data_IF_306230249004
#
_entry.id   IF_306230249004
#
_cell.length_a   1.000
_cell.length_b   1.000
_cell.length_c   1.000
_cell.angle_alpha   90.00
_cell.angle_beta   90.00
_cell.angle_gamma   90.00
#
_symmetry.space_group_name_H-M   'P 1'
#
loop_
_entity.id
_entity.type
_entity.pdbx_description
1 polymer ?
#
# COMPACT_ATOMS: atom_id res chain seq x y z
N UNK A 1 39.44 -30.33 -14.08
CA UNK A 1 38.46 -29.25 -13.62
C UNK A 1 38.42 -27.99 -12.10
N UNK A 2 38.45 -26.78 -12.30
CA UNK A 2 38.24 -26.13 -11.63
C UNK A 2 37.56 -25.95 -10.70
N UNK A 3 37.40 -26.11 -9.49
CA UNK A 3 36.14 -26.16 -8.49
C UNK A 3 35.21 -24.62 -9.35
N UNK A 4 36.34 -23.19 -9.28
CA UNK A 4 35.24 -22.55 -10.42
C UNK A 4 34.88 -22.57 -11.15
N UNK A 5 35.03 -23.29 -12.11
CA UNK A 5 34.54 -23.70 -13.59
C UNK A 5 32.88 -24.29 -13.15
N UNK A 6 32.67 -25.31 -12.25
CA UNK A 6 31.92 -25.89 -11.85
C UNK A 6 31.04 -24.93 -10.96
N UNK A 7 31.52 -24.47 -10.61
CA UNK A 7 30.68 -23.13 -9.93
C UNK A 7 29.62 -22.37 -10.91
N UNK A 8 30.52 -21.65 -11.78
CA UNK A 8 30.77 -20.84 -12.58
C UNK A 8 28.97 -21.56 -13.85
N UNK A 9 29.36 -23.01 -13.73
CA UNK A 9 28.14 -24.21 -15.00
C UNK A 9 26.65 -24.34 -13.71
N UNK A 10 26.87 -23.86 -12.73
CA UNK A 10 25.62 -24.21 -11.56
C UNK A 10 25.14 -23.17 -11.54
N UNK A 11 24.24 -22.85 -12.65
CA UNK A 11 23.40 -21.65 -12.61
C UNK A 11 22.34 -21.39 -11.29
N UNK A 12 22.12 -22.87 -10.78
CA UNK A 12 21.52 -22.72 -9.61
C UNK A 12 22.14 -22.57 -8.29
N UNK A 13 23.10 -23.15 -8.09
CA UNK A 13 24.33 -22.45 -7.01
C UNK A 13 24.55 -20.92 -7.05
N UNK A 14 24.86 -21.21 -8.13
CA UNK A 14 25.07 -19.40 -8.93
C UNK A 14 24.00 -18.27 -8.72
N UNK A 15 22.88 -18.25 -8.91
CA UNK A 15 21.88 -17.84 -8.72
C UNK A 15 21.22 -17.77 -7.07
N UNK A 16 21.74 -18.76 -6.05
CA UNK A 16 21.45 -18.77 -4.64
C UNK A 16 22.54 -18.08 -3.75
N UNK A 17 23.87 -17.90 -4.36
CA UNK A 17 24.61 -16.88 -3.78
C UNK A 17 24.96 -15.82 -3.87
N UNK A 18 24.15 -15.10 -5.27
CA UNK A 18 23.54 -13.64 -5.73
C UNK A 18 22.57 -13.53 -5.26
N UNK A 19 21.65 -14.45 -4.85
CA UNK A 19 20.45 -13.79 -3.96
C UNK A 19 20.55 -13.56 -2.25
N UNK A 20 22.10 -14.40 -2.11
CA UNK A 20 22.15 -14.26 -0.83
C UNK A 20 23.22 -12.96 -0.55
N UNK A 21 23.73 -12.66 -1.28
CA UNK A 21 24.74 -11.26 -1.76
C UNK A 21 23.66 -9.92 -1.61
N UNK A 22 22.56 -10.25 -2.84
CA UNK A 22 21.37 -9.11 -2.18
C UNK A 22 20.65 -8.57 -1.46
N UNK A 23 20.69 -10.26 -0.85
CA UNK A 23 20.25 -9.95 0.55
C UNK A 23 21.06 -9.30 1.75
N UNK A 24 22.07 -9.59 1.82
CA UNK A 24 23.30 -8.96 2.69
C UNK A 24 23.28 -7.55 2.63
N UNK A 25 23.52 -7.18 1.01
CA UNK A 25 23.78 -5.97 1.14
C UNK A 25 22.08 -4.99 1.32
N UNK A 26 21.12 -5.46 1.17
CA UNK A 26 19.69 -4.80 1.93
C UNK A 26 19.76 -5.03 2.74
N UNK A 27 20.57 -5.96 3.62
CA UNK A 27 20.29 -5.90 5.31
C UNK A 27 21.54 -4.94 6.07
N UNK A 28 22.11 -4.45 5.34
CA UNK A 28 23.36 -3.48 5.40
C UNK A 28 23.03 -2.34 5.16
N UNK A 29 21.97 -2.41 4.29
CA UNK A 29 21.63 -0.72 3.76
C UNK A 29 20.22 -0.51 4.90
N UNK A 30 20.06 -1.27 5.79
CA UNK A 30 18.47 -1.41 6.64
C UNK A 30 18.07 0.23 6.90
N UNK A 31 19.18 1.09 7.02
CA UNK A 31 18.74 2.56 7.61
C UNK A 31 18.15 3.55 6.26
N UNK A 32 18.47 3.16 4.69
CA UNK A 32 18.13 3.66 4.35
C UNK A 32 17.17 2.69 2.93
N UNK A 33 16.36 1.70 3.73
CA UNK A 33 16.06 0.99 2.60
C UNK A 33 14.44 1.15 2.33
N UNK A 34 14.14 2.25 3.02
CA UNK A 34 12.77 2.58 3.04
C UNK A 34 12.89 3.69 1.87
N UNK A 35 14.29 4.60 1.98
CA UNK A 35 14.29 5.80 0.79
C UNK A 35 14.61 4.54 -0.78
N UNK A 36 14.70 3.59 -0.81
CA UNK A 36 15.31 2.96 -1.98
C UNK A 36 13.62 2.15 -2.74
N UNK A 37 13.05 1.81 -1.07
CA UNK A 37 11.62 0.94 -1.86
C UNK A 37 11.25 2.38 -2.26
N UNK A 38 10.30 3.05 -1.75
CA UNK A 38 10.12 4.17 -2.03
C UNK A 38 10.53 4.89 -3.36
N UNK A 39 11.48 5.47 -3.84
CA UNK A 39 12.56 5.68 -5.42
C UNK A 39 11.90 4.77 -6.01
N UNK A 40 11.50 3.50 -5.63
CA UNK A 40 11.43 2.24 -6.83
C UNK A 40 9.84 2.74 -7.43
N UNK A 41 8.95 2.47 -5.96
CA UNK A 41 7.19 2.73 -5.86
C UNK A 41 7.43 3.71 -6.71
N UNK A 42 7.36 5.01 -6.29
CA UNK A 42 7.60 6.46 -7.09
C UNK A 42 7.75 5.85 -8.70
N UNK A 43 9.13 5.84 -8.87
CA UNK A 43 10.02 5.72 -10.36
C UNK A 43 8.56 4.94 -11.44
N UNK A 44 8.18 3.55 -10.65
CA UNK A 44 7.49 3.06 -11.36
C UNK A 44 6.20 3.34 -11.72
N UNK A 45 5.40 3.86 -10.63
CA UNK A 45 4.26 4.15 -11.41
C UNK A 45 4.35 5.92 -11.55
N UNK A 46 4.97 6.61 -11.38
CA UNK A 46 5.42 7.80 -12.45
C UNK A 46 5.39 7.41 -14.00
N UNK A 47 6.70 6.24 -14.41
CA UNK A 47 6.92 5.85 -15.07
C UNK A 47 5.34 5.21 -16.10
N UNK A 48 5.03 4.92 -15.51
CA UNK A 48 3.52 4.22 -15.67
C UNK A 48 2.60 5.33 -15.93
N UNK A 49 1.97 5.99 -15.47
CA UNK A 49 1.77 7.68 -15.41
C UNK A 49 1.81 8.12 -16.86
N UNK A 50 3.47 8.60 -17.00
CA UNK A 50 3.86 9.24 -17.94
C UNK A 50 3.61 8.42 -19.44
N UNK A 51 3.86 6.82 -19.64
CA UNK A 51 3.61 6.10 -20.82
C UNK A 51 2.03 6.41 -20.85
N UNK A 52 1.02 6.45 -19.92
CA UNK A 52 -0.32 6.45 -19.84
C UNK A 52 -0.63 7.47 -21.08
N UNK A 53 0.32 8.75 -20.24
CA UNK A 53 0.09 10.33 -20.85
C UNK A 53 0.35 10.72 -22.15
N UNK A 54 1.71 9.84 -22.85
CA UNK A 54 2.38 10.08 -23.82
C UNK A 54 1.65 9.56 -24.86
N UNK A 55 0.72 8.26 -24.47
CA UNK A 55 -0.34 7.98 -25.70
C UNK A 55 -1.16 8.48 -26.19
N UNK A 56 -1.53 9.62 -25.80
CA UNK A 56 -2.28 10.68 -25.40
C UNK A 56 -2.04 12.01 -26.03
N UNK A 57 -1.06 12.24 -26.03
CA UNK A 57 -0.28 13.54 -26.03
C UNK A 57 0.98 13.50 -26.64
N UNK A 58 0.97 14.41 -27.68
CA UNK A 58 2.41 14.46 -28.54
C UNK A 58 3.44 15.15 -27.76
N UNK A 59 3.74 15.18 -26.34
CA UNK A 59 5.04 16.23 -25.91
C UNK A 59 6.08 15.60 -25.06
N UNK A 60 7.09 16.04 -25.47
CA UNK A 60 8.76 15.23 -24.95
C UNK A 60 8.36 14.72 -23.62
N UNK A 61 8.56 13.47 -23.39
CA UNK A 61 8.56 12.76 -22.39
C UNK A 61 9.19 13.83 -21.34
N UNK A 62 10.63 14.66 -21.27
CA UNK A 62 11.25 15.25 -20.15
C UNK A 62 10.28 16.54 -19.60
N UNK A 63 9.33 17.08 -20.49
CA UNK A 63 8.39 17.68 -19.90
C UNK A 63 7.34 17.50 -19.25
N UNK A 64 6.83 16.23 -19.78
CA UNK A 64 5.73 15.47 -18.90
C UNK A 64 6.36 15.14 -17.72
N UNK A 65 7.20 14.71 -17.64
CA UNK A 65 8.76 14.49 -16.06
C UNK A 65 8.26 15.05 -15.20
N UNK A 66 8.54 16.43 -16.00
CA UNK A 66 8.68 17.94 -14.63
C UNK A 66 7.37 18.28 -14.47
N UNK A 67 6.26 17.98 -15.28
CA UNK A 67 5.33 18.65 -14.85
C UNK A 67 4.12 17.72 -13.95
N UNK A 68 4.76 16.42 -13.96
CA UNK A 68 4.26 15.09 -13.24
C UNK A 68 4.52 15.27 -11.40
N UNK A 69 6.16 15.57 -11.96
CA UNK A 69 6.77 15.90 -10.35
C UNK A 69 6.30 16.77 -10.07
N UNK A 70 6.29 17.98 -10.17
CA UNK A 70 6.13 19.06 -9.62
C UNK A 70 4.24 19.19 -9.55
N UNK A 71 3.42 18.48 -9.90
CA UNK A 71 2.28 18.61 -9.53
C UNK A 71 2.25 17.73 -8.27
N UNK A 72 3.05 16.30 -8.14
CA UNK A 72 2.55 15.85 -7.14
C UNK A 72 3.33 16.46 -5.78
N UNK A 73 4.41 16.95 -6.38
CA UNK A 73 5.25 17.74 -5.03
C UNK A 73 3.94 18.62 -4.34
N UNK A 74 3.43 19.53 -5.30
CA UNK A 74 2.72 20.59 -4.94
C UNK A 74 1.46 19.87 -4.36
N UNK A 75 0.94 18.81 -4.60
CA UNK A 75 -0.15 17.87 -4.16
C UNK A 75 0.11 17.45 -2.81
N UNK A 76 1.66 16.95 -2.34
CA UNK A 76 2.09 16.38 -1.30
C UNK A 76 2.48 17.90 -0.40
N UNK A 77 2.69 19.07 -0.68
CA UNK A 77 2.72 20.23 0.02
C UNK A 77 1.20 20.67 0.58
N UNK A 78 0.27 20.45 0.09
CA UNK A 78 -1.20 20.94 0.40
C UNK A 78 -1.77 19.87 1.37
N UNK A 79 -1.13 18.53 1.04
CA UNK A 79 -1.28 17.52 2.04
C UNK A 79 -0.88 17.53 3.65
N UNK A 80 0.06 18.19 3.28
CA UNK A 80 1.07 18.31 4.51
C UNK A 80 0.46 19.89 5.36
N UNK A 81 0.30 20.52 4.71
CA UNK A 81 0.62 21.98 5.04
C UNK A 81 -1.06 22.61 4.80
N UNK A 82 -1.68 21.73 4.65
CA UNK A 82 -3.54 22.32 4.70
C UNK A 82 -4.50 21.29 5.47
N UNK A 83 -4.30 19.63 4.67
CA UNK A 83 -5.20 18.82 5.11
C UNK A 83 -4.79 17.98 6.44
N UNK A 84 -3.72 17.65 6.57
CA UNK A 84 -3.07 16.80 7.52
C UNK A 84 -3.42 17.87 8.86
N UNK A 85 -2.99 19.28 9.20
CA UNK A 85 -3.58 19.38 9.79
C UNK A 85 -4.59 19.69 10.82
N UNK A 86 -5.96 20.22 9.75
CA UNK A 86 -7.39 19.41 9.52
C UNK A 86 -7.82 18.25 10.15
N UNK A 87 -6.83 17.65 9.52
CA UNK A 87 -7.59 16.00 10.28
C UNK A 87 -7.14 16.04 11.80
N UNK A 88 -6.00 16.50 12.14
CA UNK A 88 -5.16 16.22 13.45
C UNK A 88 -6.40 17.08 14.40
N UNK A 89 -6.61 18.89 14.34
CA UNK A 89 -7.70 19.25 14.90
C UNK A 89 -9.23 18.75 15.22
N UNK A 90 -9.51 17.91 14.13
CA UNK A 90 -11.18 17.46 13.83
C UNK A 90 -10.74 15.94 15.07
N UNK A 91 -9.91 15.03 14.68
CA UNK A 91 -9.44 13.77 15.47
C UNK A 91 -9.44 14.37 17.04
N UNK A 92 -8.80 15.62 17.71
CA UNK A 92 -9.20 15.99 18.69
C UNK A 92 -10.33 16.47 19.20
N UNK A 93 -11.45 17.63 18.26
CA UNK A 93 -12.59 17.84 18.71
C UNK A 93 -13.36 16.62 18.83
N UNK A 94 -13.38 15.60 18.14
CA UNK A 94 -13.74 14.07 17.85
C UNK A 94 -13.56 13.46 19.11
N UNK A 95 -12.74 13.72 19.72
CA UNK A 95 -12.46 12.49 21.20
C UNK A 95 -12.50 13.72 22.08
N UNK A 96 -12.45 15.10 22.18
CA UNK A 96 -12.86 15.67 23.06
C UNK A 96 -14.37 15.86 23.54
N UNK A 97 -15.60 15.65 22.08
CA UNK A 97 -16.39 15.34 22.18
C UNK A 97 -17.33 13.96 22.84
N UNK A 98 -16.23 13.00 22.54
CA UNK A 98 -16.81 11.63 22.88
C UNK A 98 -16.32 11.23 24.72
N UNK A 99 -15.56 12.06 24.52
CA UNK A 99 -14.91 12.15 26.15
C UNK A 99 -16.14 12.83 27.07
N UNK A 100 -16.74 13.93 26.64
CA UNK A 100 -17.93 14.80 26.97
C UNK A 100 -18.90 13.67 26.79
N UNK A 101 -19.34 13.33 26.37
CA UNK A 101 -20.52 12.02 25.82
C UNK A 101 -20.34 10.73 27.44
N UNK A 102 -19.30 10.65 27.42
CA UNK A 102 -18.89 9.38 28.42
C UNK A 102 -19.15 10.06 29.67
N UNK A 103 -18.53 11.28 29.87
CA UNK A 103 -18.75 12.42 31.16
C UNK A 103 -20.25 12.79 31.48
N UNK A 104 -20.62 13.43 30.65
CA UNK A 104 -22.18 13.95 30.83
C UNK A 104 -23.22 13.61 29.73
N UNK A 105 -23.36 11.97 30.01
CA UNK A 105 -24.03 11.03 28.82
C UNK A 105 -25.53 11.81 28.76
N UNK A 106 -26.27 12.06 27.91
CA UNK A 106 -27.43 12.59 27.65
C UNK A 106 -29.00 12.06 27.97
N UNK A 107 -30.06 12.70 28.90
CA UNK A 107 -30.84 11.43 29.37
C UNK A 107 -31.60 10.61 28.44
N UNK A 108 -31.67 10.02 28.25
CA UNK A 108 -31.90 9.03 27.04
C UNK A 108 -31.08 7.35 26.82
N UNK A 109 -29.69 8.09 27.10
CA UNK A 109 -28.65 7.13 26.86
C UNK A 109 -28.49 5.99 27.70
N UNK A 110 -29.40 5.77 28.80
CA UNK A 110 -28.37 5.39 29.80
C UNK A 110 -28.27 3.91 29.66
N UNK A 111 -29.42 3.47 28.85
CA UNK A 111 -29.58 1.96 28.38
C UNK A 111 -28.04 1.21 27.67
N UNK A 112 -28.38 1.95 26.58
CA UNK A 112 -26.98 2.20 25.56
C UNK A 112 -25.86 1.75 26.25
N UNK A 113 -25.27 3.29 27.47
CA UNK A 113 -24.43 3.11 28.61
C UNK A 113 -24.01 2.17 29.01
N UNK A 114 -24.83 1.41 29.70
CA UNK A 114 -25.37 0.41 30.96
C UNK A 114 -24.79 -0.73 29.95
N UNK A 115 -25.54 -1.07 28.90
CA UNK A 115 -24.85 -2.19 28.10
C UNK A 115 -23.64 -2.06 27.66
N UNK A 116 -23.36 -0.87 27.01
CA UNK A 116 -21.87 -1.37 26.87
C UNK A 116 -20.82 -0.56 27.75
N UNK A 117 -20.92 -0.25 28.83
CA UNK A 117 -20.23 0.34 29.90
C UNK A 117 -20.40 -1.65 31.33
N UNK A 118 -21.67 -1.91 30.43
CA UNK A 118 -21.06 -3.75 31.40
C UNK A 118 -20.43 -4.72 30.41
N UNK A 119 -19.81 -4.11 29.17
CA UNK A 119 -18.72 -4.63 28.73
C UNK A 119 -17.64 -3.88 28.65
N UNK A 120 -17.62 -2.52 28.65
CA UNK A 120 -16.57 -1.84 28.16
C UNK A 120 -15.50 -1.73 29.70
N UNK A 121 -16.76 -1.31 31.00
CA UNK A 121 -16.10 -0.91 32.34
C UNK A 121 -15.39 -1.51 32.72
N UNK A 122 -14.84 -2.84 32.14
CA UNK A 122 -13.55 -3.66 32.89
C UNK A 122 -12.41 -3.53 31.74
N UNK A 123 -12.73 -2.50 30.77
CA UNK A 123 -11.16 -1.73 29.90
C UNK A 123 -11.03 -0.74 30.45
N UNK A 124 -9.98 -0.13 30.59
CA UNK A 124 -9.92 1.15 30.92
C UNK A 124 -10.03 2.30 29.91
N UNK A 125 -10.74 2.47 28.99
CA UNK A 125 -11.36 2.96 27.79
C UNK A 125 -10.57 4.26 27.93
N UNK A 126 -10.67 5.60 29.23
CA UNK A 126 -10.17 6.79 28.98
C UNK A 126 -8.64 6.37 28.83
N UNK A 127 -8.13 5.55 29.44
CA UNK A 127 -6.19 5.53 29.22
C UNK A 127 -6.07 4.79 28.08
N UNK A 128 -7.01 4.13 27.43
CA UNK A 128 -6.57 3.33 25.84
C UNK A 128 -6.99 4.40 25.12
N UNK A 129 -8.24 4.93 24.70
CA UNK A 129 -8.38 6.26 24.19
C UNK A 129 -7.13 7.35 24.31
N UNK A 130 -6.93 7.65 25.10
CA UNK A 130 -5.61 8.56 25.50
C UNK A 130 -4.04 8.14 24.78
N UNK A 131 -3.99 6.99 25.38
CA UNK A 131 -2.53 6.08 24.37
C UNK A 131 -3.05 5.73 23.10
N UNK A 132 -3.96 5.43 22.59
CA UNK A 132 -4.08 5.75 21.31
C UNK A 132 -4.16 6.93 20.42
N UNK A 133 -4.44 8.30 20.98
CA UNK A 133 -3.80 9.45 20.58
C UNK A 133 -2.95 9.90 20.39
N UNK A 134 -2.03 9.33 22.00
CA UNK A 134 -0.59 9.39 21.78
C UNK A 134 -0.35 8.99 21.28
N UNK A 135 -0.62 7.68 20.80
CA UNK A 135 0.06 6.94 19.42
C UNK A 135 -0.03 7.86 17.92
N UNK A 136 -1.17 8.32 17.74
CA UNK A 136 -1.37 8.69 16.46
C UNK A 136 -0.64 9.93 16.54
N UNK A 137 -0.49 10.85 17.79
CA UNK A 137 0.48 11.72 17.82
C UNK A 137 1.76 11.52 17.47
N UNK A 138 2.20 10.34 18.34
CA UNK A 138 3.47 10.52 18.01
C UNK A 138 3.82 10.12 16.56
N UNK A 139 2.94 9.45 15.59
CA UNK A 139 3.11 9.13 13.95
C UNK A 139 3.25 10.37 13.38
N UNK A 140 2.24 11.53 13.84
CA UNK A 140 1.99 12.83 13.45
C UNK A 140 3.37 13.23 13.67
N UNK A 141 3.77 13.34 15.14
CA UNK A 141 5.66 14.27 15.39
C UNK A 141 6.52 13.74 14.40
N UNK A 142 6.19 12.34 14.19
CA UNK A 142 7.20 11.56 12.90
C UNK A 142 7.28 11.99 11.73
N UNK A 143 6.49 13.28 11.45
CA UNK A 143 6.16 13.73 9.40
C UNK A 143 7.86 14.45 9.04
N UNK A 144 8.32 14.81 10.32
CA UNK A 144 9.78 15.43 10.07
C UNK A 144 10.85 14.14 9.66
N UNK A 145 10.56 12.93 9.97
CA UNK A 145 11.54 11.96 9.45
C UNK A 145 11.08 11.26 8.17
N UNK A 146 9.76 11.28 8.20
CA UNK A 146 8.60 10.89 7.31
C UNK A 146 8.95 11.97 5.78
N UNK A 147 8.75 13.14 5.86
CA UNK A 147 9.52 13.92 5.10
C UNK A 147 10.44 14.02 4.64
N UNK A 148 11.33 13.79 5.06
CA UNK A 148 12.61 13.53 4.57
C UNK A 148 12.99 12.58 3.75
N UNK A 149 12.45 11.15 4.16
CA UNK A 149 12.63 9.66 3.57
C UNK A 149 11.72 10.25 2.20
N UNK A 150 10.20 11.10 2.30
CA UNK A 150 9.40 10.97 0.76
C UNK A 150 10.20 12.06 -0.15
N UNK A 151 10.77 12.81 0.44
CA UNK A 151 11.92 13.74 -0.48
C UNK A 151 12.60 13.52 -1.48
N UNK A 152 13.72 12.86 -0.17
CA UNK A 152 14.57 12.29 -0.90
C UNK A 152 14.39 10.85 -1.41
N UNK A 153 13.15 10.13 -1.35
CA UNK A 153 12.82 9.35 -2.63
C UNK A 153 12.42 9.72 -3.44
N UNK A 154 11.59 10.71 -4.02
CA UNK A 154 10.82 11.65 -4.78
C UNK A 154 12.32 12.39 -5.81
N UNK A 155 13.31 12.73 -5.06
CA UNK A 155 14.58 13.46 -6.12
C UNK A 155 15.14 12.22 -6.46
N UNK A 156 15.47 11.13 -6.07
CA UNK A 156 16.49 10.02 -6.67
C UNK A 156 15.12 9.28 -7.50
N UNK A 157 13.64 9.30 -7.43
CA UNK A 157 12.74 8.94 -8.51
C UNK A 157 12.72 9.58 -9.39
N UNK A 158 13.05 11.30 -9.45
CA UNK A 158 13.07 12.33 -10.46
C UNK A 158 14.43 12.08 -11.63
N UNK A 159 15.31 12.00 -10.58
CA UNK A 159 16.16 11.77 -11.11
C UNK A 159 16.90 10.66 -12.45
N UNK A 160 16.25 9.56 -11.48
CA UNK A 160 16.09 7.80 -12.52
C UNK A 160 15.16 8.30 -13.60
N UNK A 161 14.06 8.72 -13.20
CA UNK A 161 12.96 8.55 -14.19
C UNK A 161 13.41 9.67 -15.29
N UNK A 162 13.75 10.93 -15.04
CA UNK A 162 14.51 11.84 -16.08
C UNK A 162 15.89 11.27 -17.07
N UNK A 163 16.91 10.30 -16.41
CA UNK A 163 17.77 9.72 -17.09
C UNK A 163 17.40 8.06 -17.13
N UNK A 164 16.72 7.54 -17.39
CA UNK A 164 16.01 6.24 -17.57
C UNK A 164 16.72 5.82 -18.49
N UNK A 165 16.79 6.28 -19.70
CA UNK A 165 17.54 5.63 -21.18
C UNK A 165 18.82 5.42 -21.07
N UNK A 166 19.71 6.91 -20.67
CA UNK A 166 21.23 6.61 -19.87
C UNK A 166 21.51 5.54 -18.81
N UNK A 167 20.81 5.70 -17.77
CA UNK A 167 20.68 4.44 -17.07
C UNK A 167 20.64 3.15 -17.42
N UNK A 168 19.81 3.08 -18.40
CA UNK A 168 19.39 1.82 -18.76
C UNK A 168 20.81 1.21 -19.80
N UNK A 169 21.32 2.36 -20.54
CA UNK A 169 22.60 2.11 -21.72
C UNK A 169 23.66 1.78 -21.03
N UNK A 170 24.04 2.42 -19.48
CA UNK A 170 25.19 2.43 -18.66
C UNK A 170 25.30 0.87 -17.84
N UNK A 171 23.79 0.78 -17.59
CA UNK A 171 23.68 -0.72 -16.95
C UNK A 171 23.59 -1.71 -17.99
N UNK A 172 23.67 -1.85 -18.92
CA UNK A 172 24.01 -3.10 -20.22
C UNK A 172 25.40 -3.58 -20.04
N UNK A 173 26.34 -2.12 -19.67
CA UNK A 173 27.61 -2.46 -20.59
C UNK A 173 28.38 -3.56 -19.00
N UNK A 174 27.62 -3.60 -17.81
CA UNK A 174 28.06 -4.93 -17.07
C UNK A 174 27.47 -5.46 -17.04
N UNK A 175 26.37 -6.09 -18.38
CA UNK A 175 26.21 -7.25 -18.39
C UNK A 175 27.27 -8.35 -19.00
N UNK A 176 28.09 -7.30 -20.11
CA UNK A 176 28.65 -7.90 -20.86
C UNK A 176 29.88 -7.63 -21.18
N UNK A 177 30.58 -6.90 -20.26
CA UNK A 177 31.93 -6.41 -19.93
C UNK A 177 32.46 -7.27 -18.66
N UNK A 178 33.48 -7.54 -18.59
CA UNK A 178 34.36 -7.85 -17.27
C UNK A 178 34.11 -9.57 -16.88
N UNK A 179 35.21 -9.55 -15.91
CA UNK A 179 35.18 -10.60 -15.04
C UNK A 179 33.94 -11.47 -14.18
N UNK A 180 33.31 -10.72 -14.12
CA UNK A 180 32.01 -10.27 -13.16
C UNK A 180 30.55 -10.31 -13.76
N UNK A 181 30.75 -10.10 -14.86
CA UNK A 181 29.43 -9.91 -16.06
C UNK A 181 28.36 -11.36 -15.31
N UNK A 182 28.67 -12.16 -14.60
CA UNK A 182 27.38 -13.50 -14.32
C UNK A 182 26.90 -12.82 -13.23
N UNK A 183 27.53 -12.17 -12.66
CA UNK A 183 26.74 -11.70 -11.14
C UNK A 183 25.92 -10.67 -11.54
N UNK A 184 26.27 -9.60 -12.68
CA UNK A 184 25.15 -8.92 -13.34
C UNK A 184 23.86 -9.19 -14.03
N UNK A 185 24.54 -10.34 -14.89
CA UNK A 185 23.28 -11.42 -15.25
C UNK A 185 22.25 -11.58 -14.38
N UNK A 186 22.92 -12.25 -13.26
CA UNK A 186 21.85 -12.95 -12.02
C UNK A 186 21.47 -11.65 -10.96
N UNK A 187 21.60 -10.83 -10.66
CA UNK A 187 21.67 -9.75 -10.32
C UNK A 187 20.39 -9.25 -11.41
N UNK A 188 20.29 -8.85 -12.52
CA UNK A 188 19.47 -8.41 -13.72
C UNK A 188 17.94 -9.40 -13.99
N UNK A 189 18.45 -11.11 -13.58
CA UNK A 189 17.77 -11.87 -13.60
C UNK A 189 16.41 -11.53 -12.67
N UNK A 190 16.91 -11.42 -11.38
CA UNK A 190 16.07 -11.21 -10.52
C UNK A 190 15.40 -9.69 -10.29
N UNK A 191 16.23 -9.46 -10.88
CA UNK A 191 15.66 -7.78 -10.60
C UNK A 191 14.43 -7.36 -11.95
N UNK A 192 14.33 -8.16 -12.91
CA UNK A 192 13.29 -8.67 -14.01
C UNK A 192 11.99 -9.15 -12.99
N UNK A 193 12.05 -10.28 -12.73
CA UNK A 193 11.40 -10.48 -11.87
C UNK A 193 10.73 -9.97 -11.02
N UNK A 194 11.73 -9.01 -10.17
CA UNK A 194 11.01 -7.95 -8.70
C UNK A 194 10.67 -6.92 -9.48
N UNK A 195 10.60 -6.56 -10.73
CA UNK A 195 10.19 -5.46 -11.35
C UNK A 195 8.74 -5.77 -12.15
N UNK A 196 8.58 -7.47 -12.60
CA UNK A 196 7.33 -7.80 -13.06
C UNK A 196 6.45 -8.34 -11.82
N UNK A 197 6.95 -8.64 -10.75
CA UNK A 197 6.03 -9.22 -9.63
C UNK A 197 5.63 -7.77 -9.27
N UNK A 198 6.57 -7.64 -8.22
CA UNK A 198 6.17 -5.99 -7.37
C UNK A 198 5.27 -5.13 -8.44
N UNK A 199 5.63 -4.58 -9.57
CA UNK A 199 5.26 -3.47 -10.16
C UNK A 199 3.89 -4.15 -10.32
N UNK A 200 3.14 -4.83 -10.69
CA UNK A 200 2.02 -5.82 -11.04
C UNK A 200 1.00 -5.29 -9.88
N UNK A 201 1.84 -5.55 -8.58
CA UNK A 201 1.12 -5.80 -7.43
C UNK A 201 0.99 -4.29 -6.82
N UNK A 202 2.09 -3.31 -6.66
CA UNK A 202 2.07 -1.79 -6.66
C UNK A 202 1.04 -1.12 -7.59
N UNK A 203 1.05 -1.05 -8.89
CA UNK A 203 0.08 -0.93 -9.51
C UNK A 203 -1.15 -0.96 -9.36
N UNK A 204 -1.73 -2.44 -9.25
CA UNK A 204 -3.03 -2.91 -8.80
C UNK A 204 -3.53 -1.98 -7.47
N UNK A 205 -2.82 -2.39 -6.15
CA UNK A 205 -3.12 -1.64 -5.24
C UNK A 205 -3.11 -0.20 -5.13
N UNK A 206 -2.47 0.69 -6.25
CA UNK A 206 -2.62 2.13 -6.20
C UNK A 206 -4.22 2.26 -6.77
N UNK A 207 -4.48 1.56 -8.25
CA UNK A 207 -5.68 1.51 -8.77
C UNK A 207 -6.78 1.15 -7.21
N UNK A 208 -6.22 0.07 -6.94
CA UNK A 208 -7.88 -0.22 -5.43
C UNK A 208 -7.68 0.99 -4.66
N UNK A 209 -6.80 1.55 -4.34
CA UNK A 209 -6.75 2.61 -3.58
C UNK A 209 -7.66 3.76 -4.17
N UNK A 210 -6.86 3.79 -5.35
CA UNK A 210 -8.15 5.35 -6.13
C UNK A 210 -9.47 4.91 -6.16
N UNK A 211 -9.95 4.08 -6.65
CA UNK A 211 -11.67 3.20 -6.63
C UNK A 211 -11.59 3.14 -5.25
N UNK A 212 -11.43 2.75 -4.23
CA UNK A 212 -11.93 3.01 -3.15
C UNK A 212 -12.18 3.96 -2.61
N UNK A 213 -10.96 4.91 -2.73
CA UNK A 213 -11.15 6.37 -2.25
C UNK A 213 -12.58 7.20 -3.05
N UNK A 214 -12.76 7.12 -4.41
CA UNK A 214 -13.93 7.80 -5.32
C UNK A 214 -15.03 6.66 -4.24
N UNK A 215 -14.89 5.61 -4.38
CA UNK A 215 -16.58 5.31 -3.80
C UNK A 215 -16.78 6.09 -2.54
N UNK A 216 -15.37 5.64 -1.70
CA UNK A 216 -16.22 6.34 -0.36
C UNK A 216 -16.52 7.84 -0.13
N UNK A 217 -15.19 7.92 -0.67
CA UNK A 217 -15.30 10.22 -0.49
C UNK A 217 -16.74 10.23 -1.07
N UNK A 218 -17.48 9.61 -1.76
CA UNK A 218 -18.72 9.97 -3.22
C UNK A 218 -19.78 9.78 -1.67
N UNK A 219 -19.86 8.34 -1.15
CA UNK A 219 -20.59 7.92 -0.69
C UNK A 219 -20.90 8.93 1.05
N UNK A 220 -19.65 8.88 1.43
CA UNK A 220 -19.60 10.65 2.58
C UNK A 220 -19.61 11.75 2.68
N UNK A 221 -19.71 12.03 1.22
CA UNK A 221 -20.39 13.35 0.41
C UNK A 221 -22.27 12.93 0.18
N UNK A 222 -22.62 12.30 -0.05
CA UNK A 222 -24.08 12.24 0.37
C UNK A 222 -24.49 12.41 1.68
N UNK A 223 -23.52 11.76 2.85
CA UNK A 223 -24.12 11.74 4.26
C UNK A 223 -23.67 13.17 4.45
N UNK A 224 -23.44 14.45 3.81
CA UNK A 224 -22.71 15.60 4.35
C UNK A 224 -21.65 15.08 5.17
N UNK A 225 -20.78 14.18 4.93
CA UNK A 225 -19.83 14.83 5.97
C UNK A 225 -18.39 15.99 5.97
N UNK A 226 -18.05 16.26 6.90
CA UNK A 226 -17.10 17.45 6.98
C UNK A 226 -15.66 17.13 6.24
N UNK A 227 -15.27 18.58 5.73
CA UNK A 227 -14.13 18.05 4.74
C UNK A 227 -13.62 16.81 4.17
N UNK A 228 -14.44 16.70 3.07
CA UNK A 228 -14.35 15.65 2.17
C UNK A 228 -13.16 15.31 1.98
N UNK A 229 -12.41 16.73 1.41
CA UNK A 229 -11.07 16.36 0.95
C UNK A 229 -10.15 15.18 2.10
N UNK A 230 -10.07 16.24 3.10
CA UNK A 230 -8.83 15.56 4.26
C UNK A 230 -9.27 13.80 4.41
N UNK A 231 -10.48 13.89 4.30
CA UNK A 231 -11.14 11.93 4.22
C UNK A 231 -10.66 11.04 3.25
N UNK A 232 -10.85 12.01 2.10
CA UNK A 232 -10.11 11.35 1.06
C UNK A 232 -9.33 10.78 0.73
N UNK A 233 -8.28 12.03 1.14
CA UNK A 233 -6.71 11.65 1.17
C UNK A 233 -6.28 11.05 2.37
N UNK A 234 -6.71 10.76 3.43
CA UNK A 234 -6.80 9.69 4.61
C UNK A 234 -7.16 8.33 3.78
N UNK A 235 -8.31 7.96 3.18
CA UNK A 235 -8.83 6.68 2.95
C UNK A 235 -7.78 6.67 2.00
N UNK A 236 -7.26 7.94 0.98
CA UNK A 236 -6.15 6.81 -0.19
C UNK A 236 -5.24 6.31 0.27
N UNK A 237 -4.47 7.00 1.41
CA UNK A 237 -3.32 6.69 2.13
C UNK A 237 -3.50 5.33 2.26
N UNK A 238 -4.60 5.29 3.63
CA UNK A 238 -4.55 4.05 4.26
C UNK A 238 -5.35 2.61 3.43
N UNK A 239 -5.47 2.92 1.66
CA UNK A 239 -5.71 1.96 1.30
C UNK A 239 -5.08 1.38 0.30
N UNK A 240 -3.63 1.90 0.30
CA UNK A 240 -2.18 1.76 -0.03
C UNK A 240 -1.96 0.32 0.98
N UNK A 241 -2.60 -0.01 2.05
CA UNK A 241 -2.10 -1.01 2.69
C UNK A 241 -3.58 -2.26 2.90
N UNK A 242 -3.10 -3.58 1.97
CA UNK A 242 -4.24 -4.24 1.58
C UNK A 242 -4.74 -4.57 2.95
N UNK A 243 -6.31 -4.90 2.98
CA UNK A 243 -7.35 -5.30 4.40
C UNK A 243 -7.25 -4.55 5.40
N UNK A 244 -5.72 -4.14 5.80
CA UNK A 244 -5.73 -3.05 7.38
C UNK A 244 -6.09 -1.99 6.78
N UNK A 245 -5.85 -1.43 5.86
CA UNK A 245 -6.23 0.00 5.40
C UNK A 245 -7.89 -0.05 5.99
N UNK A 246 -8.61 -0.42 4.95
CA UNK A 246 -9.94 -0.70 5.13
C UNK A 246 -10.48 -0.59 6.92
N UNK A 247 -9.60 -1.51 8.25
CA UNK A 247 -9.81 -1.52 9.42
C UNK A 247 -9.35 -0.47 10.13
N UNK A 248 -8.71 0.08 9.43
CA UNK A 248 -7.78 1.39 10.30
C UNK A 248 -8.57 2.48 10.14
N UNK A 249 -8.67 2.87 8.68
CA UNK A 249 -9.75 3.83 8.38
C UNK A 249 -11.20 4.12 9.13
N UNK A 250 -11.85 2.73 9.30
CA UNK A 250 -13.09 2.62 10.16
C UNK A 250 -13.50 3.41 11.42
N UNK A 251 -12.05 3.56 11.93
CA UNK A 251 -11.95 3.88 13.81
C UNK A 251 -12.42 5.56 13.51
N UNK A 252 -11.63 6.29 12.30
CA UNK A 252 -11.77 7.94 12.33
C UNK A 252 -12.76 8.14 11.81
N UNK A 253 -13.15 7.45 10.76
CA UNK A 253 -14.53 7.74 9.98
C UNK A 253 -15.68 7.12 10.90
N UNK A 254 -16.00 6.32 11.69
CA UNK A 254 -16.88 6.11 12.72
C UNK A 254 -16.95 7.15 13.80
N UNK A 255 -15.63 7.53 14.03
CA UNK A 255 -15.61 8.97 15.26
C UNK A 255 -16.50 9.88 14.61
N UNK A 256 -15.91 10.32 13.24
CA UNK A 256 -16.75 11.03 12.89
C UNK A 256 -18.00 11.29 12.37
N UNK A 257 -18.23 10.29 11.45
CA UNK A 257 -19.93 9.95 11.64
C UNK A 257 -20.83 10.63 13.02
N UNK A 258 -20.36 9.05 14.60
CA UNK A 258 -21.08 9.81 15.04
C UNK A 258 -20.94 10.97 15.86
N UNK A 259 -20.16 12.49 15.05
CA UNK A 259 -20.06 13.76 15.37
C UNK A 259 -21.01 14.56 15.20
N UNK A 260 -21.64 13.82 13.72
CA UNK A 260 -22.48 14.07 12.28
C UNK A 260 -23.56 13.74 12.77
N UNK A 261 -24.22 12.75 12.52
CA UNK A 261 -25.37 12.17 12.41
C UNK A 261 -25.65 11.26 13.75
N UNK A 262 -24.65 10.80 14.84
CA UNK A 262 -24.70 10.27 15.98
C UNK A 262 -24.41 8.38 15.21
N UNK A 263 -25.24 7.33 15.95
CA UNK A 263 -25.43 6.05 15.78
C UNK A 263 -25.66 5.53 14.71
N UNK A 264 -26.73 6.10 13.56
CA UNK A 264 -27.48 6.41 12.75
C UNK A 264 -25.95 6.49 11.56
N UNK A 265 -25.36 7.18 11.66
CA UNK A 265 -24.29 7.46 10.69
C UNK A 265 -22.91 6.42 10.64
N UNK A 266 -22.81 6.26 12.02
CA UNK A 266 -22.17 5.08 11.90
C UNK A 266 -22.41 4.32 11.70
N UNK A 267 -23.45 3.60 11.93
CA UNK A 267 -23.95 1.74 11.32
C UNK A 267 -23.65 2.80 9.86
N UNK A 268 -24.40 3.53 9.01
CA UNK A 268 -23.97 3.62 7.23
C UNK A 268 -22.54 3.06 6.72
N UNK A 269 -21.86 3.91 7.56
CA UNK A 269 -20.34 3.90 7.42
C UNK A 269 -19.91 2.50 7.63
N UNK A 270 -20.11 1.47 9.01
CA UNK A 270 -20.16 0.51 8.88
C UNK A 270 -20.41 -0.14 7.65
N UNK A 271 -22.03 -0.28 7.43
CA UNK A 271 -22.23 -0.86 6.01
C UNK A 271 -21.42 -0.63 4.95
N UNK A 272 -21.12 0.84 4.43
CA UNK A 272 -20.50 1.32 3.34
C UNK A 272 -19.27 0.58 3.52
N UNK A 273 -18.51 0.36 4.38
CA UNK A 273 -16.93 0.08 4.52
C UNK A 273 -16.90 -1.66 4.26
N UNK A 274 -18.25 -2.16 4.57
CA UNK A 274 -17.99 -3.63 4.52
C UNK A 274 -18.32 -4.16 3.30
N UNK A 275 -19.40 -3.09 2.10
CA UNK A 275 -19.30 -3.13 1.08
C UNK A 275 -18.39 -2.49 0.10
N UNK A 276 -17.52 -1.58 0.22
CA UNK A 276 -16.14 -1.39 -0.12
C UNK A 276 -15.29 -2.76 0.12
N UNK A 277 -15.11 -2.97 0.93
CA UNK A 277 -14.46 -4.76 1.43
C UNK A 277 -14.59 -5.12 1.01
N UNK A 278 -15.84 -6.07 0.61
CA UNK A 278 -16.48 -6.65 -0.35
C UNK A 278 -16.25 -6.58 -2.37
N UNK A 279 -16.26 -5.19 -2.02
CA UNK A 279 -15.90 -5.01 -3.34
C UNK A 279 -14.47 -5.31 -4.02
N UNK A 280 -13.76 -4.96 -3.09
CA UNK A 280 -12.47 -4.80 -2.92
C UNK A 280 -12.22 -6.61 -3.03
N UNK A 281 -12.05 -7.10 -2.18
CA UNK A 281 -11.90 -8.36 -2.37
C UNK A 281 -12.35 -9.64 -3.28
N UNK A 282 -13.79 -9.48 -3.49
CA UNK A 282 -14.26 -10.37 -4.46
C UNK A 282 -14.53 -9.66 -5.85
N UNK A 283 -13.92 -8.23 -6.22
CA UNK A 283 -14.04 -7.18 -7.92
C UNK A 283 -12.47 -7.19 -8.05
N UNK A 284 -12.18 -6.16 -7.24
CA UNK A 284 -11.05 -5.40 -7.33
C UNK A 284 -10.00 -6.28 -7.42
N UNK A 285 -9.74 -6.89 -6.35
CA UNK A 285 -8.42 -7.55 -6.13
C UNK A 285 -8.51 -9.05 -7.24
N UNK A 286 -9.36 -9.91 -7.57
CA UNK A 286 -9.38 -11.10 -9.01
C UNK A 286 -9.09 -10.10 -10.09
N UNK A 287 -9.71 -8.99 -10.20
CA UNK A 287 -9.71 -8.45 -11.62
C UNK A 287 -8.26 -7.49 -12.24
N UNK A 288 -7.89 -6.55 -11.06
CA UNK A 288 -6.20 -5.83 -11.20
C UNK A 288 -5.16 -6.80 -10.76
N UNK A 289 -5.20 -7.38 -9.90
CA UNK A 289 -3.79 -8.25 -9.15
C UNK A 289 -3.84 -9.31 -10.12
N UNK A 290 -4.62 -10.01 -11.24
CA UNK A 290 -4.22 -11.12 -11.47
C UNK A 290 -3.86 -12.57 -10.33
N UNK A 291 -4.14 -13.72 -11.04
CA UNK A 291 -4.39 -14.88 -9.87
C UNK A 291 -2.84 -15.00 -9.61
N UNK A 292 -1.78 -14.46 -9.40
CA UNK A 292 -0.69 -14.79 -8.92
C UNK A 292 -0.25 -13.67 -7.52
N UNK A 293 -1.35 -13.65 -6.63
CA UNK A 293 -1.22 -12.54 -5.50
C UNK A 293 -2.67 -12.90 -4.24
N UNK A 294 -3.18 -13.92 -4.99
CA UNK A 294 -4.35 -14.40 -3.59
C UNK A 294 -3.84 -15.08 -2.34
N UNK A 295 -3.28 -14.36 -1.45
CA UNK A 295 -3.09 -14.58 -0.19
C UNK A 295 -4.16 -14.97 1.04
N UNK A 296 -4.00 -15.95 1.33
CA UNK A 296 -4.75 -16.34 2.63
C UNK A 296 -4.64 -15.06 3.53
N UNK A 297 -5.74 -14.50 4.38
CA UNK A 297 -6.22 -13.76 5.10
C UNK A 297 -4.99 -13.74 6.24
N UNK A 298 -4.24 -14.66 6.83
CA UNK A 298 -3.49 -14.86 7.92
C UNK A 298 -2.58 -14.04 7.81
N UNK A 299 -1.87 -15.21 6.23
CA UNK A 299 -0.38 -14.67 5.72
C UNK A 299 -0.61 -13.68 5.22
N UNK A 300 -1.55 -12.64 4.93
CA UNK A 300 -1.66 -11.19 4.64
C UNK A 300 -1.28 -10.78 5.92
N UNK A 301 -1.70 -11.15 7.06
CA UNK A 301 -1.45 -10.40 8.32
C UNK A 301 0.15 -10.57 8.86
N UNK A 302 0.66 -11.79 8.78
CA UNK A 302 2.18 -11.96 9.37
C UNK A 302 2.47 -11.25 8.30
N UNK A 303 2.43 -11.30 6.99
CA UNK A 303 3.41 -10.49 6.23
C UNK A 303 3.37 -9.12 6.75
N UNK A 304 2.12 -8.52 6.30
CA UNK A 304 2.05 -6.88 7.44
C UNK A 304 3.02 -7.05 8.27
N UNK A 305 2.75 -7.64 9.48
CA UNK A 305 3.43 -7.11 10.88
C UNK A 305 5.12 -7.68 10.56
N UNK A 306 5.64 -8.78 10.09
CA UNK A 306 6.60 -9.01 9.88
C UNK A 306 7.42 -7.58 9.02
N UNK A 307 6.71 -7.32 8.63
CA UNK A 307 7.11 -6.10 7.35
C UNK A 307 7.33 -4.88 7.56
N UNK A 308 6.28 -4.37 8.66
CA UNK A 308 6.54 -3.32 9.52
C UNK A 308 7.59 -3.58 10.37
N UNK A 309 7.59 -4.58 11.15
CA UNK A 309 8.99 -4.39 12.02
C UNK A 309 10.43 -4.37 11.15
N UNK A 310 10.39 -5.23 9.98
CA UNK A 310 11.65 -4.64 9.20
C UNK A 310 11.97 -3.36 8.56
N UNK A 311 10.54 -2.82 8.08
CA UNK A 311 10.85 -1.73 7.23
C UNK A 311 10.34 -0.58 7.66
N UNK A 312 9.85 -0.90 9.12
CA UNK A 312 8.86 -0.04 9.94
C UNK A 312 7.40 0.57 8.82
N UNK A 313 6.76 1.62 8.75
CA UNK A 313 5.30 1.91 7.98
C UNK A 313 5.34 2.01 6.62
N UNK A 314 6.66 2.09 5.96
CA UNK A 314 6.79 1.64 4.74
C UNK A 314 6.49 0.14 4.75
N UNK A 315 6.74 -0.97 5.16
CA UNK A 315 6.72 -2.22 5.17
C UNK A 315 5.21 -2.77 4.96
N UNK A 316 4.56 -1.84 5.18
CA UNK A 316 2.81 -2.43 5.47
C UNK A 316 2.51 -2.16 4.17
N UNK A 317 3.12 -1.11 3.24
CA UNK A 317 2.74 -0.76 1.29
C UNK A 317 3.30 -1.88 1.04
N UNK A 318 4.45 -2.03 1.27
CA UNK A 318 5.83 -3.09 0.50
C UNK A 318 5.65 -4.02 0.82
N UNK A 319 5.10 -4.77 1.63
CA UNK A 319 5.23 -6.02 1.95
C UNK A 319 5.02 -7.29 1.51
N UNK A 320 3.46 -7.13 1.26
CA UNK A 320 3.07 -8.01 -0.01
C UNK A 320 3.59 -8.25 -1.46
N UNK A 321 3.70 -6.90 -1.84
CA UNK A 321 4.82 -7.38 -3.21
C UNK A 321 5.96 -8.10 -2.67
N UNK A 322 6.93 -7.43 -1.77
CA UNK A 322 7.83 -8.24 -1.57
C UNK A 322 7.85 -9.89 -1.34
N UNK A 323 7.03 -9.91 -0.79
CA UNK A 323 6.30 -11.48 -0.26
C UNK A 323 5.76 -12.39 -1.65
N UNK A 324 5.78 -11.50 -2.46
CA UNK A 324 4.82 -11.91 -3.74
C UNK A 324 6.22 -12.76 -4.78
N UNK A 325 7.20 -11.44 -4.80
CA UNK A 325 8.49 -12.27 -5.50
C UNK A 325 8.94 -13.08 -5.06
N UNK A 326 9.00 -13.16 -3.33
CA UNK A 326 10.21 -14.02 -2.89
C UNK A 326 9.33 -15.66 -3.30
N UNK A 327 8.22 -15.36 -3.37
CA UNK A 327 7.17 -16.72 -3.62
C UNK A 327 7.45 -17.18 -5.23
N UNK A 328 7.49 -15.92 -6.33
CA UNK A 328 8.09 -16.25 -7.66
C UNK A 328 9.56 -16.71 -7.62
N UNK A 329 10.49 -16.39 -6.91
CA UNK A 329 12.02 -16.88 -6.98
C UNK A 329 12.19 -18.11 -6.39
N UNK A 330 11.03 -18.25 -5.06
CA UNK A 330 10.93 -19.94 -4.81
C UNK A 330 10.50 -21.00 -5.87
N UNK A 331 9.64 -20.65 -6.46
CA UNK A 331 8.98 -21.16 -7.57
C UNK A 331 7.31 -21.60 -7.12
N UNK A 332 7.08 -21.21 -5.81
CA UNK A 332 5.86 -21.29 -5.35
C UNK A 332 4.77 -20.53 -5.97
N UNK A 333 3.91 -21.06 -6.73
CA UNK A 333 2.61 -21.22 -7.40
C UNK A 333 1.74 -21.09 -6.28
N UNK A 334 0.53 -20.28 -5.80
CA UNK A 334 -0.69 -19.53 -5.16
C UNK A 334 -1.70 -20.48 -5.19
N UNK A 335 -2.27 -20.62 -4.43
CA UNK A 335 -3.26 -22.33 -4.33
C UNK A 335 -4.38 -21.63 -4.71
N UNK A 336 -4.94 -22.30 -6.17
CA UNK A 336 -6.07 -21.35 -6.55
C UNK A 336 -6.92 -22.41 -5.94
N UNK A 337 -7.82 -21.26 -5.08
CA UNK A 337 -8.88 -22.04 -4.63
C UNK A 337 -10.08 -22.49 -5.88
N UNK A 338 -10.07 -24.00 -5.09
CA UNK A 338 -11.41 -24.36 -5.88
C UNK A 338 -12.67 -24.06 -6.71
N UNK A 339 -12.87 -22.58 -6.08
CA UNK A 339 -14.15 -21.74 -7.13
C UNK A 339 -13.14 -21.94 -8.84
N UNK A 340 -12.31 -21.46 -8.97
CA UNK A 340 -11.77 -21.28 -10.19
C UNK A 340 -12.05 -22.79 -10.83
N UNK A 341 -11.66 -23.89 -10.25
CA UNK A 341 -11.91 -25.14 -10.74
C UNK A 341 -13.01 -25.66 -11.27
N UNK A 342 -13.96 -25.17 -10.02
CA UNK A 342 -15.42 -25.30 -11.01
C UNK A 342 -15.99 -24.20 -12.09
N UNK A 343 -15.26 -23.21 -12.05
CA UNK A 343 -15.67 -22.52 -13.05
C UNK A 343 -15.57 -22.76 -14.31
N UNK A 344 -14.21 -23.40 -14.27
CA UNK A 344 -13.17 -24.15 -15.66
C UNK A 344 -14.01 -25.06 -16.47
N UNK A 345 -14.76 -25.89 -15.13
CA UNK A 345 -15.15 -27.20 -15.75
C UNK A 345 -16.71 -27.05 -15.70
N UNK A 346 -17.27 -26.27 -15.22
CA UNK A 346 -18.85 -25.58 -15.98
C UNK A 346 -18.69 -24.51 -17.39
N UNK A 347 -17.53 -23.80 -18.09
CA UNK A 347 -17.21 -23.58 -19.24
C UNK A 347 -16.86 -24.40 -19.95
N UNK A 348 -15.74 -25.43 -19.77
CA UNK A 348 -16.01 -26.71 -20.59
C UNK A 348 -17.28 -27.49 -20.65
N UNK A 349 -17.83 -27.89 -19.58
CA UNK A 349 -19.35 -28.62 -20.04
C UNK A 349 -20.28 -27.93 -20.72
N UNK A 350 -20.37 -26.93 -21.05
CA UNK A 350 -21.14 -25.92 -21.75
C UNK A 350 -20.73 -25.78 -23.03
N UNK A 351 -19.43 -25.46 -23.05
CA UNK A 351 -19.12 -25.95 -24.75
C UNK A 351 -19.27 -27.42 -24.82
N UNK A 352 -18.98 -28.62 -24.63
CA UNK A 352 -19.20 -29.86 -25.08
C UNK A 352 -21.11 -30.02 -24.76
N UNK A 353 -21.70 -29.12 -24.50
CA UNK A 353 -22.91 -29.22 -24.75
C UNK A 353 -23.47 -28.72 -25.60
N UNK A 354 -22.67 -27.86 -26.59
CA UNK A 354 -23.13 -26.84 -27.86
C UNK A 354 -22.39 -27.19 -28.88
N UNK A 355 -21.90 -28.41 -29.27
CA UNK A 355 -21.04 -28.82 -30.14
C UNK A 355 -21.45 -30.47 -30.23
#
# INVERSE_FOLDING_TARGET
>A
MNLWNKFLENVRLRRFVVLLGIIGILYASRSIISVILLTFVFTFLITRLIMSIHRHVKIPSQLIVIAVYLALIGLIYLAVTVYVPKLISQSEATVASVLKFYQNPPKGANEVINFISGYVGKLDVMNQVKGSFEIVMKYVTSIGSMGFTLFMSLLLSFFFTIEERQMAEFSKSFLTSGPFAWIFQDIYYFAKIFVNTFGVVMEAQFMIAIINTVITTTCLGFMKMPQLFSLSLMIFVLSLVPVAGVIVSAVPLCFIGYTVGGLRDVFYIIVLLIVVHALESYVLNPKLMSSRTELPIFYTFVVLFVSEHLFGTWGLIVGIPIFTFMLDVLGVKPVHTKHNKLEKLRKQEKQNEQG
#
